data_IF_314493957225
#
_entry.id   IF_314493957225
#
_cell.length_a   1.000
_cell.length_b   1.000
_cell.length_c   1.000
_cell.angle_alpha   90.00
_cell.angle_beta   90.00
_cell.angle_gamma   90.00
#
_symmetry.space_group_name_H-M   'P 1'
#
loop_
_entity.id
_entity.type
_entity.pdbx_description
1 polymer ?
#
# COMPACT_ATOMS: atom_id res chain seq x y z
N UNK A 1 7.43 10.95 13.81
CA UNK A 1 7.78 10.05 13.97
C UNK A 1 8.51 9.68 12.26
N UNK A 2 7.42 10.15 11.25
CA UNK A 2 8.22 10.02 9.94
C UNK A 2 9.07 10.71 9.72
N UNK A 3 9.73 11.94 10.23
CA UNK A 3 10.92 12.46 10.31
C UNK A 3 12.04 11.82 10.39
N UNK A 4 12.18 10.64 11.18
CA UNK A 4 12.89 9.54 10.92
C UNK A 4 13.52 8.76 10.34
N UNK A 5 12.52 8.85 8.75
CA UNK A 5 13.21 8.54 7.76
C UNK A 5 13.60 9.57 6.97
N UNK A 6 13.62 10.72 6.73
CA UNK A 6 14.67 11.59 6.54
C UNK A 6 16.02 11.81 6.98
N UNK A 7 15.59 11.95 8.87
CA UNK A 7 17.51 11.65 9.09
C UNK A 7 18.24 10.81 9.33
N UNK A 8 17.39 9.87 9.53
CA UNK A 8 18.28 8.11 9.89
C UNK A 8 17.32 6.98 8.65
N UNK A 9 17.82 7.50 7.43
CA UNK A 9 17.62 6.26 6.53
C UNK A 9 18.39 4.88 6.94
N UNK A 10 17.75 3.81 6.60
CA UNK A 10 18.00 2.78 6.66
C UNK A 10 18.80 2.53 8.12
N UNK A 11 17.91 2.68 9.22
CA UNK A 11 18.17 2.85 10.52
C UNK A 11 16.85 2.20 11.49
N UNK A 12 15.97 1.78 10.25
CA UNK A 12 14.80 1.10 11.14
C UNK A 12 14.24 1.80 12.28
N UNK A 13 13.96 0.33 12.93
CA UNK A 13 13.71 1.49 14.58
C UNK A 13 14.44 1.65 15.77
N UNK A 14 16.17 1.27 15.22
CA UNK A 14 17.30 2.31 15.62
C UNK A 14 17.18 3.92 15.59
N UNK A 15 16.58 3.98 13.67
CA UNK A 15 16.42 5.34 13.53
C UNK A 15 15.09 6.02 14.12
N UNK A 16 14.42 5.51 14.59
CA UNK A 16 13.18 5.63 15.38
C UNK A 16 13.87 6.16 17.03
N UNK A 17 14.22 5.64 17.62
CA UNK A 17 15.37 5.49 19.33
C UNK A 17 16.07 7.04 18.58
N UNK A 18 16.91 7.17 17.89
CA UNK A 18 17.77 8.47 17.34
C UNK A 18 17.12 9.74 17.39
N UNK A 19 16.17 9.50 16.61
CA UNK A 19 15.09 10.57 16.83
C UNK A 19 14.30 10.58 18.05
N UNK A 20 13.80 10.25 18.94
CA UNK A 20 13.36 10.11 20.29
C UNK A 20 14.33 11.15 21.37
N UNK A 21 15.32 9.91 21.23
CA UNK A 21 16.81 10.28 21.50
C UNK A 21 17.57 12.06 21.29
N UNK A 22 17.20 12.36 20.38
CA UNK A 22 17.94 13.37 19.67
C UNK A 22 16.93 14.75 20.72
N UNK A 23 15.66 14.44 20.44
CA UNK A 23 14.48 15.64 21.34
C UNK A 23 15.28 16.07 22.52
N UNK A 24 15.34 14.47 23.25
CA UNK A 24 15.85 14.43 24.66
C UNK A 24 16.78 15.09 25.14
N UNK A 25 18.24 15.09 23.87
CA UNK A 25 19.82 15.30 24.41
C UNK A 25 19.45 17.01 23.87
N UNK A 26 18.37 17.33 22.93
CA UNK A 26 18.55 18.95 22.46
C UNK A 26 17.30 19.18 23.82
N UNK A 27 16.76 19.20 24.52
CA UNK A 27 16.19 19.47 26.24
C UNK A 27 16.57 19.63 26.97
N UNK A 28 18.08 18.50 26.93
CA UNK A 28 18.93 18.48 28.62
C UNK A 28 20.34 19.19 27.57
N UNK A 29 20.04 19.75 26.66
CA UNK A 29 21.10 20.74 26.17
C UNK A 29 22.71 19.88 25.81
N UNK A 30 22.69 18.76 25.72
CA UNK A 30 24.14 18.08 25.30
C UNK A 30 24.34 18.24 24.03
N UNK A 31 24.61 19.27 23.99
CA UNK A 31 25.40 19.92 21.91
C UNK A 31 26.43 18.79 21.70
N UNK A 32 27.26 18.11 22.22
CA UNK A 32 28.20 17.30 21.54
C UNK A 32 27.76 16.24 21.36
N UNK A 33 26.46 15.81 21.89
CA UNK A 33 25.29 14.41 21.19
C UNK A 33 24.34 14.75 20.36
N UNK A 34 23.86 15.74 20.10
CA UNK A 34 23.25 16.30 19.18
C UNK A 34 23.75 16.24 17.93
N UNK A 35 25.62 17.60 18.13
CA UNK A 35 26.28 17.45 16.83
C UNK A 35 26.17 15.98 16.50
N UNK A 36 26.55 15.25 16.99
CA UNK A 36 27.19 13.46 16.97
C UNK A 36 26.11 12.59 15.93
N UNK A 37 24.66 13.25 16.86
CA UNK A 37 23.23 12.28 15.88
C UNK A 37 23.28 13.29 14.68
N UNK A 38 23.62 14.46 14.29
CA UNK A 38 23.34 15.50 13.39
C UNK A 38 24.31 14.66 12.05
N UNK A 39 25.94 14.62 12.46
CA UNK A 39 26.68 13.38 11.63
C UNK A 39 26.46 12.44 11.31
N UNK A 40 25.95 11.79 12.06
CA UNK A 40 25.26 10.39 11.72
C UNK A 40 23.99 10.37 10.90
N UNK A 41 22.99 11.60 11.01
CA UNK A 41 22.38 11.61 10.13
C UNK A 41 22.72 12.24 8.84
N UNK A 42 23.76 12.87 8.23
CA UNK A 42 24.39 13.08 7.35
C UNK A 42 24.93 12.03 6.43
N UNK A 43 25.42 11.19 7.70
CA UNK A 43 26.26 9.71 6.67
C UNK A 43 25.43 9.02 6.14
N UNK A 44 24.31 8.60 7.42
CA UNK A 44 23.10 7.51 6.71
C UNK A 44 22.86 7.99 5.57
N UNK A 45 22.25 9.45 5.08
CA UNK A 45 21.83 9.93 3.70
C UNK A 45 22.61 9.84 2.75
N UNK A 46 24.43 9.76 3.22
CA UNK A 46 25.09 10.00 1.84
C UNK A 46 24.93 8.30 1.79
N UNK A 47 25.07 7.85 2.61
CA UNK A 47 25.31 5.64 1.99
C UNK A 47 24.00 5.39 1.59
N UNK A 48 22.39 5.82 1.50
CA UNK A 48 21.08 5.14 0.82
C UNK A 48 21.24 5.75 -0.15
N UNK A 49 21.74 6.54 -1.12
CA UNK A 49 21.93 7.02 -2.32
C UNK A 49 22.64 5.48 -3.28
N UNK A 50 23.33 4.32 -2.56
CA UNK A 50 23.57 3.27 -3.04
C UNK A 50 22.77 2.16 -3.40
N UNK A 51 21.62 2.21 -2.61
CA UNK A 51 20.85 1.03 -1.97
C UNK A 51 19.66 0.69 -2.18
N UNK A 52 19.44 0.63 -3.42
CA UNK A 52 17.81 -0.26 -4.07
C UNK A 52 18.35 -1.60 -5.07
N UNK A 53 17.65 -2.67 -4.37
CA UNK A 53 17.87 -3.93 -4.83
C UNK A 53 17.44 -4.12 -6.49
N UNK A 54 17.78 -4.75 -7.20
CA UNK A 54 17.89 -4.77 -8.61
C UNK A 54 16.56 -5.22 -8.98
N UNK A 55 15.85 -6.13 -7.93
CA UNK A 55 14.21 -6.53 -8.19
C UNK A 55 13.19 -5.42 -8.24
N UNK A 56 13.69 -4.64 -7.39
CA UNK A 56 12.92 -3.44 -7.18
C UNK A 56 12.30 -2.81 -8.87
N UNK A 57 12.95 -2.64 -9.63
CA UNK A 57 13.09 -2.15 -11.18
C UNK A 57 11.77 -2.96 -11.57
N UNK A 58 11.50 -4.56 -11.27
CA UNK A 58 10.25 -5.12 -11.38
C UNK A 58 8.93 -5.23 -11.05
N UNK A 59 8.89 -4.00 -10.61
CA UNK A 59 7.46 -4.13 -9.47
C UNK A 59 7.49 -1.99 -9.66
N UNK A 60 6.31 -2.16 -10.37
CA UNK A 60 5.61 -0.53 -10.67
C UNK A 60 4.08 -0.56 -10.25
N UNK A 61 4.17 0.95 -9.88
CA UNK A 61 2.44 1.46 -9.75
C UNK A 61 2.03 1.86 -10.97
N UNK A 62 0.69 2.15 -11.04
CA UNK A 62 -0.10 2.90 -12.29
C UNK A 62 -1.37 3.31 -11.82
N UNK A 63 -1.03 4.81 -11.40
CA UNK A 63 -2.19 5.95 -11.33
C UNK A 63 -3.08 5.70 -12.38
N UNK A 64 -4.49 6.07 -12.01
CA UNK A 64 -5.64 6.31 -12.61
C UNK A 64 -6.36 7.74 -11.83
N UNK A 65 -7.23 7.73 -12.99
CA UNK A 65 -7.84 9.08 -12.68
C UNK A 65 -9.73 8.71 -12.95
N UNK A 66 -9.80 7.33 -12.55
CA UNK A 66 -11.73 7.68 -12.58
C UNK A 66 -12.43 7.83 -11.78
N UNK A 67 -13.43 8.65 -12.28
CA UNK A 67 -14.29 9.49 -11.30
C UNK A 67 -15.25 8.69 -10.35
N UNK A 68 -15.48 9.27 -8.97
CA UNK A 68 -16.97 8.39 -8.45
C UNK A 68 -16.69 6.60 -8.20
N UNK A 69 -15.34 6.44 -7.69
CA UNK A 69 -15.13 5.07 -7.19
C UNK A 69 -16.33 4.56 -5.57
N UNK A 70 -17.09 5.29 -5.08
CA UNK A 70 -17.72 5.09 -3.54
C UNK A 70 -18.54 3.93 -4.23
N UNK A 71 -18.55 3.54 -2.48
CA UNK A 71 -19.36 2.05 -2.49
C UNK A 71 -20.54 2.28 -2.63
N UNK A 72 -20.96 3.32 -2.17
CA UNK A 72 -22.32 3.92 -1.70
C UNK A 72 -23.32 4.36 -2.91
N UNK A 73 -22.53 4.99 -3.78
CA UNK A 73 -23.19 5.14 -5.04
C UNK A 73 -23.75 4.10 -6.07
N UNK A 74 -24.79 4.25 -6.72
CA UNK A 74 -25.48 3.23 -7.28
C UNK A 74 -24.45 2.72 -8.90
N UNK A 75 -24.69 1.31 -8.76
CA UNK A 75 -23.86 0.87 -9.80
C UNK A 75 -23.78 1.85 -10.84
N UNK A 76 -22.64 2.16 -11.61
CA UNK A 76 -22.48 2.31 -13.07
C UNK A 76 -21.79 1.37 -13.90
N UNK A 77 -22.96 0.39 -14.25
CA UNK A 77 -22.29 -0.77 -15.12
C UNK A 77 -21.26 -0.08 -16.45
N UNK A 78 -21.60 1.35 -16.80
CA UNK A 78 -20.27 1.72 -17.97
C UNK A 78 -19.59 2.25 -17.19
N UNK A 79 -19.31 2.83 -16.50
CA UNK A 79 -18.10 3.01 -15.50
C UNK A 79 -17.18 1.77 -14.90
N UNK A 80 -17.95 0.98 -14.69
CA UNK A 80 -17.52 -0.50 -13.80
C UNK A 80 -16.28 -1.52 -15.11
N UNK A 81 -17.46 -1.12 -16.64
CA UNK A 81 -16.93 -2.13 -17.77
C UNK A 81 -15.25 -1.53 -17.98
N UNK A 82 -15.41 0.30 -18.52
CA UNK A 82 -14.42 0.99 -18.41
C UNK A 82 -13.01 0.18 -17.74
N UNK A 83 -13.10 0.66 -16.22
CA UNK A 83 -12.06 0.40 -15.21
C UNK A 83 -12.06 -1.14 -15.21
N UNK A 84 -12.93 -2.23 -15.45
CA UNK A 84 -12.02 -3.87 -15.88
C UNK A 84 -11.56 -3.96 -17.14
N UNK A 85 -11.62 -3.17 -18.62
CA UNK A 85 -11.18 -3.13 -19.45
C UNK A 85 -10.04 -2.54 -19.09
N UNK A 86 -9.48 -1.47 -19.07
CA UNK A 86 -8.64 -1.19 -18.24
C UNK A 86 -7.37 -1.69 -17.65
N UNK A 87 -8.07 -2.66 -16.63
CA UNK A 87 -7.45 -3.68 -15.95
C UNK A 87 -6.44 -4.66 -16.70
N UNK A 88 -7.50 -5.50 -17.86
CA UNK A 88 -7.33 -5.97 -18.86
C UNK A 88 -6.20 -5.65 -19.72
N UNK A 89 -6.24 -4.31 -20.20
CA UNK A 89 -5.81 -3.94 -21.11
C UNK A 89 -3.93 -3.84 -20.66
N UNK A 90 -3.51 -3.35 -19.07
CA UNK A 90 -2.17 -3.02 -18.61
C UNK A 90 -2.21 -4.44 -18.51
N UNK A 91 -2.87 -5.56 -18.05
CA UNK A 91 -2.42 -7.22 -18.33
C UNK A 91 -1.93 -7.62 -19.34
N UNK A 92 -3.00 -7.66 -19.78
CA UNK A 92 -2.08 -7.82 -21.35
C UNK A 92 -0.65 -7.14 -22.18
N UNK A 93 -0.38 -5.84 -21.78
CA UNK A 93 0.28 -4.81 -22.06
C UNK A 93 2.12 -4.90 -21.00
N UNK A 94 1.85 -6.03 -20.10
CA UNK A 94 2.35 -6.06 -19.03
C UNK A 94 3.33 -7.08 -19.44
N UNK A 95 4.92 -6.71 -19.17
CA UNK A 95 6.20 -7.32 -19.63
C UNK A 95 6.21 -8.85 -18.75
N UNK A 96 6.97 -9.83 -19.11
CA UNK A 96 6.92 -10.46 -18.39
C UNK A 96 8.03 -10.79 -17.24
N UNK A 97 7.56 -11.30 -16.11
CA UNK A 97 8.67 -10.93 -14.77
C UNK A 97 8.14 -10.12 -14.45
N UNK A 98 7.22 -9.11 -14.54
CA UNK A 98 6.76 -7.62 -13.67
C UNK A 98 5.50 -8.08 -12.88
N UNK A 99 5.83 -6.91 -11.89
CA UNK A 99 4.49 -6.87 -11.19
C UNK A 99 3.92 -5.46 -10.97
N UNK A 100 2.76 -5.26 -11.15
CA UNK A 100 1.89 -4.03 -11.46
C UNK A 100 0.92 -3.63 -10.05
N UNK A 101 1.28 -2.85 -9.59
CA UNK A 101 0.00 -2.64 -8.43
C UNK A 101 -0.73 -1.43 -8.82
N UNK A 102 -2.45 -1.68 -8.67
CA UNK A 102 -3.15 -0.97 -9.00
C UNK A 102 -3.79 -0.66 -8.01
N UNK A 103 -4.77 1.01 -7.73
CA UNK A 103 -5.21 1.86 -6.75
C UNK A 103 -6.02 0.99 -6.13
N UNK A 104 -6.51 1.66 -5.17
CA UNK A 104 -7.52 1.00 -5.01
C UNK A 104 -9.21 1.05 -5.17
N UNK A 105 -10.22 0.40 -5.00
CA UNK A 105 -11.30 0.10 -5.42
C UNK A 105 -11.54 0.43 -7.17
N UNK A 106 -10.57 0.03 -7.80
CA UNK A 106 -10.72 0.12 -9.09
C UNK A 106 -11.42 -0.81 -9.83
N UNK A 107 -11.49 -2.47 -9.04
CA UNK A 107 -12.57 -3.61 -9.58
C UNK A 107 -13.85 -3.04 -9.41
N UNK A 108 -14.80 -3.64 -9.57
CA UNK A 108 -16.28 -3.63 -9.41
C UNK A 108 -16.15 -4.81 -7.78
N UNK A 109 -17.54 -4.65 -7.22
CA UNK A 109 -17.37 -5.61 -5.67
C UNK A 109 -17.32 -7.12 -6.21
N UNK A 110 -16.49 -7.53 -5.77
CA UNK A 110 -16.33 -8.35 -6.07
C UNK A 110 -16.91 -9.68 -4.64
N UNK A 111 -18.54 -10.68 -5.05
CA UNK A 111 -18.58 -11.30 -4.29
C UNK A 111 -18.11 -13.15 -4.00
N UNK A 112 -17.99 -13.42 -3.17
CA UNK A 112 -17.22 -14.73 -3.02
C UNK A 112 -18.53 -15.82 -3.87
N UNK A 113 -18.64 -16.20 -4.48
CA UNK A 113 -19.07 -17.18 -4.97
C UNK A 113 -19.79 -16.88 -6.58
N UNK A 114 -19.29 -17.64 -7.45
CA UNK A 114 -19.83 -17.10 -9.05
C UNK A 114 -20.09 -16.06 -9.27
N UNK A 115 -19.69 -14.91 -9.39
CA UNK A 115 -19.66 -14.05 -10.03
C UNK A 115 -18.99 -14.04 -11.34
N UNK A 116 -19.32 -13.51 -12.52
CA UNK A 116 -19.29 -13.39 -14.15
C UNK A 116 -17.68 -12.47 -13.93
N UNK A 117 -17.36 -11.73 -12.50
CA UNK A 117 -15.99 -11.05 -12.87
C UNK A 117 -15.09 -12.04 -11.88
N UNK A 118 -14.94 -13.02 -11.58
CA UNK A 118 -14.39 -14.06 -10.99
C UNK A 118 -13.70 -14.80 -12.10
N UNK A 119 -14.55 -15.39 -12.80
CA UNK A 119 -14.29 -15.58 -14.33
C UNK A 119 -13.73 -15.02 -14.97
N UNK A 120 -13.53 -13.78 -15.36
CA UNK A 120 -12.80 -12.69 -16.21
C UNK A 120 -11.57 -12.22 -15.63
N UNK A 121 -11.45 -12.19 -14.09
CA UNK A 121 -10.13 -12.64 -13.40
C UNK A 121 -9.44 -14.11 -13.37
N UNK A 122 -9.87 -14.74 -13.58
CA UNK A 122 -9.44 -16.34 -14.23
C UNK A 122 -8.51 -16.06 -15.31
N UNK A 123 -9.25 -15.92 -16.18
CA UNK A 123 -8.36 -16.21 -17.56
C UNK A 123 -7.26 -14.89 -17.33
N UNK A 124 -7.53 -13.26 -16.64
CA UNK A 124 -6.39 -12.57 -16.82
C UNK A 124 -5.18 -13.26 -15.45
N UNK A 125 -5.62 -13.73 -14.52
CA UNK A 125 -4.81 -14.58 -13.96
C UNK A 125 -3.90 -15.73 -14.46
N UNK A 126 -4.51 -16.36 -15.52
CA UNK A 126 -3.43 -17.38 -16.77
C UNK A 126 -2.62 -16.52 -17.26
N UNK A 127 -3.11 -15.58 -17.81
CA UNK A 127 -2.21 -14.84 -19.05
C UNK A 127 -1.22 -14.45 -18.14
N UNK A 128 -1.18 -13.81 -17.24
CA UNK A 128 -0.31 -13.43 -16.08
C UNK A 128 0.70 -14.14 -15.46
N UNK A 129 0.45 -15.67 -15.02
CA UNK A 129 0.96 -16.60 -14.90
C UNK A 129 2.36 -17.34 -15.74
N UNK A 130 1.12 -17.00 -17.28
CA UNK A 130 2.03 -17.67 -18.26
C UNK A 130 3.04 -16.51 -18.31
N UNK A 131 3.33 -15.13 -18.16
CA UNK A 131 4.36 -14.21 -18.35
C UNK A 131 4.94 -14.35 -16.65
N UNK A 132 5.09 -15.35 -15.95
CA UNK A 132 5.36 -14.59 -14.81
C UNK A 132 5.21 -13.30 -13.97
N UNK A 133 3.84 -12.94 -14.32
CA UNK A 133 3.10 -11.42 -13.74
C UNK A 133 2.24 -11.37 -12.99
N UNK A 134 2.64 -10.89 -12.06
CA UNK A 134 1.54 -10.45 -11.38
C UNK A 134 0.89 -8.69 -10.94
N UNK A 135 -0.68 -9.31 -10.68
CA UNK A 135 -1.24 -7.48 -10.70
C UNK A 135 -1.61 -7.71 -9.33
N UNK A 136 -1.48 -6.78 -8.67
CA UNK A 136 -2.01 -6.63 -7.44
C UNK A 136 -3.31 -5.32 -7.57
N UNK A 137 -4.64 -5.46 -7.65
CA UNK A 137 -5.77 -4.80 -8.24
C UNK A 137 -6.74 -4.69 -6.82
N UNK A 138 -7.12 -3.35 -6.21
CA UNK A 138 -7.54 -2.81 -5.28
C UNK A 138 -9.47 -2.94 -6.09
N UNK A 139 -10.31 -3.87 -4.65
CA UNK A 139 -11.78 -4.14 -4.73
C UNK A 139 -12.34 -4.18 -3.62
N UNK A 140 -13.39 -4.24 -3.54
CA UNK A 140 -14.31 -4.88 -2.04
C UNK A 140 -14.34 -6.27 -2.23
N UNK A 141 -14.53 -7.04 -1.10
CA UNK A 141 -14.75 -8.17 -1.26
C UNK A 141 -16.14 -8.45 -0.66
N UNK A 142 -16.75 -9.14 -0.88
CA UNK A 142 -18.09 -9.33 -0.03
C UNK A 142 -18.26 -11.31 -0.20
N UNK A 143 -18.18 -11.37 0.98
CA UNK A 143 -18.28 -12.40 1.65
C UNK A 143 -19.82 -13.22 2.28
N UNK A 144 -20.93 -13.71 1.92
CA UNK A 144 -21.92 -14.02 2.47
C UNK A 144 -21.86 -14.32 3.91
N UNK A 145 -22.55 -13.27 4.56
CA UNK A 145 -22.79 -13.51 6.40
C UNK A 145 -21.52 -12.83 6.93
N UNK A 146 -20.33 -12.29 5.73
CA UNK A 146 -19.71 -11.50 7.37
C UNK A 146 -19.29 -10.27 6.59
N UNK A 147 -18.56 -9.06 7.43
CA UNK A 147 -18.79 -7.65 7.20
C UNK A 147 -17.32 -7.92 5.33
N UNK A 148 -17.85 -6.64 4.81
CA UNK A 148 -17.36 -6.19 3.59
C UNK A 148 -15.80 -5.89 4.24
N UNK A 149 -14.78 -6.04 2.60
CA UNK A 149 -13.72 -6.23 3.25
C UNK A 149 -12.97 -5.44 2.11
N UNK A 150 -12.32 -4.19 2.41
CA UNK A 150 -11.48 -3.64 1.31
C UNK A 150 -10.02 -4.71 0.81
N UNK A 151 -9.80 -4.43 -0.18
CA UNK A 151 -8.63 -5.44 -0.30
C UNK A 151 -8.25 -4.90 -1.56
N UNK A 152 -6.59 -5.58 -1.84
CA UNK A 152 -5.94 -5.76 -2.97
C UNK A 152 -5.99 -7.23 -3.07
N UNK A 153 -6.25 -8.01 -4.51
CA UNK A 153 -6.72 -8.89 -5.00
C UNK A 153 -4.98 -9.37 -6.16
N UNK A 154 -4.59 -10.26 -5.60
CA UNK A 154 -3.41 -11.00 -6.15
C UNK A 154 -3.86 -11.21 -7.46
N UNK A 155 -3.65 -10.81 -8.65
CA UNK A 155 -3.91 -11.84 -10.50
C UNK A 155 -2.34 -11.93 -10.62
N UNK A 156 -2.80 -13.15 -10.97
CA UNK A 156 -1.79 -14.33 -12.03
C UNK A 156 -0.39 -14.37 -11.11
N UNK A 157 -0.70 -14.83 -9.61
CA UNK A 157 -0.01 -15.87 -8.56
C UNK A 157 -1.05 -16.13 -7.67
N UNK A 158 -0.78 -17.54 -6.87
CA UNK A 158 -1.28 -18.16 -5.86
C UNK A 158 -1.29 -17.36 -4.38
N UNK A 159 -1.75 -16.13 -4.50
CA UNK A 159 -1.80 -15.04 -3.34
C UNK A 159 -3.15 -14.78 -2.49
N UNK A 160 -3.10 -15.18 -1.40
CA UNK A 160 -4.48 -14.30 -0.49
C UNK A 160 -4.49 -13.07 -0.79
N UNK A 161 -5.65 -12.18 -1.01
CA UNK A 161 -6.12 -11.28 -0.70
C UNK A 161 -5.73 -10.39 0.81
N UNK A 162 -4.72 -8.92 0.01
CA UNK A 162 -3.90 -8.40 0.95
C UNK A 162 -5.12 -7.27 1.68
N UNK A 163 -5.92 -7.65 3.33
CA UNK A 163 -7.12 -6.61 3.54
C UNK A 163 -6.50 -5.53 4.33
N UNK A 164 -7.17 -4.61 3.95
CA UNK A 164 -7.04 -3.40 4.50
C UNK A 164 -7.22 -3.57 6.55
N UNK A 165 -6.63 -3.09 6.93
CA UNK A 165 -6.68 -3.73 8.49
C UNK A 165 -7.01 -2.52 9.66
N UNK A 166 -7.23 -0.78 8.96
CA UNK A 166 -7.29 0.13 9.45
C UNK A 166 -8.33 1.11 8.22
N UNK A 167 -9.51 0.30 8.04
CA UNK A 167 -10.34 1.56 7.65
C UNK A 167 -10.88 2.63 8.11
N UNK A 168 -11.22 4.15 7.12
CA UNK A 168 -11.24 4.97 7.73
C UNK A 168 -12.71 4.98 9.04
N UNK A 169 -12.64 5.41 10.04
CA UNK A 169 -13.56 5.72 11.14
C UNK A 169 -14.49 6.09 10.61
N UNK A 170 -16.01 5.89 10.85
CA UNK A 170 -17.36 6.49 10.67
C UNK A 170 -17.39 6.23 9.30
N UNK A 171 -16.48 6.43 8.41
CA UNK A 171 -16.79 6.41 7.02
C UNK A 171 -16.86 4.89 6.42
N UNK A 172 -15.85 4.18 6.86
CA UNK A 172 -15.60 2.84 6.28
C UNK A 172 -16.37 1.80 7.42
N UNK A 173 -15.69 2.19 8.87
CA UNK A 173 -15.71 1.35 9.98
C UNK A 173 -16.49 1.94 10.57
N UNK A 174 -18.30 1.45 10.70
CA UNK A 174 -18.66 1.61 11.72
C UNK A 174 -19.35 0.02 12.82
N UNK A 175 -18.79 0.33 13.66
CA UNK A 175 -18.95 -1.32 14.70
C UNK A 175 -20.76 -1.73 14.97
N UNK A 176 -21.26 -0.53 14.88
CA UNK A 176 -22.79 -0.56 14.62
C UNK A 176 -23.82 -1.03 13.75
N UNK A 177 -23.02 -1.15 12.58
CA UNK A 177 -23.79 -1.16 11.39
C UNK A 177 -22.99 -2.60 10.42
N UNK A 178 -24.25 -2.97 9.65
CA UNK A 178 -23.69 -4.46 9.16
C UNK A 178 -23.51 -4.07 7.87
N UNK A 179 -23.52 -3.27 7.14
CA UNK A 179 -22.61 -2.77 6.07
C UNK A 179 -20.79 -2.35 5.98
N UNK A 180 -20.45 -2.46 7.62
CA UNK A 180 -19.14 -1.97 7.79
C UNK A 180 -17.96 -2.52 7.37
N UNK A 181 -16.86 -2.07 6.94
CA UNK A 181 -15.48 -2.58 6.36
C UNK A 181 -15.17 -3.28 7.72
N UNK A 182 -14.56 -4.51 7.98
CA UNK A 182 -13.89 -4.91 9.41
C UNK A 182 -12.48 -4.71 9.37
N UNK A 183 -12.35 -4.02 10.52
CA UNK A 183 -10.76 -3.60 11.12
C UNK A 183 -10.39 -4.77 11.41
N UNK A 184 -9.04 -5.05 11.49
CA UNK A 184 -7.85 -5.64 12.58
C UNK A 184 -6.58 -5.05 12.83
N UNK A 185 -6.75 -4.00 13.58
CA UNK A 185 -5.51 -3.22 13.75
C UNK A 185 -4.28 -3.89 14.20
N UNK A 186 -4.38 -5.32 14.71
CA UNK A 186 -3.10 -5.56 14.79
C UNK A 186 -2.98 -6.66 14.02
N UNK A 187 -3.30 -6.95 13.09
CA UNK A 187 -2.86 -8.02 11.74
C UNK A 187 -1.12 -7.58 11.05
N UNK A 188 -0.62 -8.42 10.60
CA UNK A 188 0.86 -8.06 10.48
C UNK A 188 0.81 -6.95 9.20
N UNK A 189 -0.29 -7.10 8.37
CA UNK A 189 0.04 -5.83 7.07
C UNK A 189 0.81 -6.71 6.28
N UNK A 190 1.00 -8.18 6.56
CA UNK A 190 2.31 -8.84 5.44
C UNK A 190 1.09 -9.78 4.75
N UNK A 191 1.82 -9.75 2.99
CA UNK A 191 1.49 -10.76 2.00
C UNK A 191 2.41 -11.01 1.54
N UNK A 192 2.09 -12.29 0.60
CA UNK A 192 3.23 -12.94 -0.05
C UNK A 192 2.81 -12.74 -1.37
N UNK A 193 3.75 -11.76 -2.11
CA UNK A 193 3.30 -11.86 -4.07
C UNK A 193 4.81 -11.94 -4.22
N UNK A 194 4.15 -12.74 -5.53
CA UNK A 194 5.79 -12.83 -6.68
C UNK A 194 7.11 -13.07 -5.46
N UNK A 195 7.08 -14.03 -4.99
CA UNK A 195 7.77 -14.77 -3.74
C UNK A 195 8.22 -12.98 -2.72
N UNK A 196 7.79 -11.90 -2.62
CA UNK A 196 7.86 -11.01 -2.42
C UNK A 196 7.07 -11.38 -0.48
N UNK A 197 7.94 -10.62 0.42
CA UNK A 197 7.13 -9.93 1.45
C UNK A 197 6.75 -8.75 1.53
N UNK A 198 5.69 -8.47 0.53
CA UNK A 198 4.65 -7.17 0.73
C UNK A 198 4.28 -6.56 2.51
N UNK A 199 4.90 -5.53 2.34
CA UNK A 199 3.93 -4.79 3.79
C UNK A 199 2.93 -3.80 2.79
N UNK A 200 1.39 -3.99 3.16
CA UNK A 200 0.36 -3.05 2.45
C UNK A 200 -0.19 -2.24 3.44
N UNK A 201 -0.34 -1.12 2.95
CA UNK A 201 -0.63 -0.26 3.82
C UNK A 201 -1.76 0.86 2.22
N UNK A 202 -3.41 0.52 2.53
CA UNK A 202 -4.30 0.42 2.03
C UNK A 202 -5.20 2.19 2.25
N UNK A 203 -4.87 3.06 1.58
CA UNK A 203 -6.02 4.53 2.08
C UNK A 203 -5.34 4.81 3.00
N UNK A 204 -6.14 5.27 3.88
CA UNK A 204 -6.03 5.94 5.88
C UNK A 204 -5.30 5.28 6.36
N UNK A 205 -4.86 4.19 6.38
CA UNK A 205 -3.62 3.31 6.60
C UNK A 205 -2.19 3.64 6.24
N UNK A 206 -1.71 4.79 5.42
CA UNK A 206 -0.93 5.11 4.80
C UNK A 206 -0.32 6.48 5.92
N UNK A 207 -1.20 6.85 6.55
CA UNK A 207 -1.10 7.98 7.47
C UNK A 207 -0.90 7.18 8.82
N UNK A 208 -1.37 6.13 9.13
CA UNK A 208 -0.92 5.85 10.89
C UNK A 208 0.15 5.28 10.98
N UNK A 209 1.02 5.61 11.94
CA UNK A 209 2.23 5.22 12.42
C UNK A 209 2.07 3.65 13.02
N UNK A 210 1.41 3.10 13.30
CA UNK A 210 1.39 2.56 13.93
C UNK A 210 1.13 1.11 13.40
N UNK A 211 -0.05 0.69 12.30
CA UNK A 211 0.06 -0.40 11.55
C UNK A 211 1.37 -0.70 10.81
N UNK A 212 2.09 0.52 10.03
CA UNK A 212 2.93 0.61 9.88
C UNK A 212 4.21 -0.16 10.03
N UNK A 213 4.63 0.24 11.41
CA UNK A 213 5.94 -0.07 12.70
C UNK A 213 5.31 -1.68 12.54
N UNK A 214 3.95 -2.10 12.85
CA UNK A 214 3.58 -3.40 12.94
C UNK A 214 4.00 -4.39 11.47
N UNK A 215 4.00 -3.76 10.38
CA UNK A 215 4.88 -4.50 8.89
C UNK A 215 6.07 -4.73 8.94
N UNK A 216 6.64 -3.46 9.86
CA UNK A 216 8.14 -3.53 9.72
C UNK A 216 8.78 -4.30 10.75
N UNK A 217 7.89 -4.67 11.71
CA UNK A 217 8.56 -5.81 12.45
C UNK A 217 8.08 -7.06 12.07
N UNK A 218 7.87 -7.49 11.35
CA UNK A 218 7.64 -8.50 10.57
C UNK A 218 8.87 -9.04 9.38
N UNK A 219 9.32 -7.81 9.08
CA UNK A 219 10.54 -7.63 8.20
C UNK A 219 10.24 -8.22 7.01
N UNK A 220 9.58 -7.12 5.88
CA UNK A 220 8.67 -7.13 5.01
C UNK A 220 10.41 -7.12 3.46
N UNK A 221 9.88 -7.19 2.61
CA UNK A 221 10.98 -6.97 1.49
C UNK A 221 10.37 -5.47 0.56
N UNK A 222 8.70 -5.04 0.39
CA UNK A 222 9.03 -4.02 0.13
C UNK A 222 7.70 -3.38 0.42
N UNK A 223 7.08 -2.09 0.40
CA UNK A 223 5.59 -1.52 0.84
C UNK A 223 5.23 -1.09 -0.09
N UNK A 224 4.14 -1.69 -0.24
CA UNK A 224 3.07 -1.38 -1.46
C UNK A 224 2.06 -0.78 -0.63
N UNK A 225 1.55 0.30 -1.56
CA UNK A 225 0.37 1.60 -1.23
C UNK A 225 -0.10 1.73 -2.31
N UNK A 226 -1.24 1.53 -1.71
CA UNK A 226 -2.83 1.60 -2.79
C UNK A 226 -4.06 2.59 -2.08
N UNK A 227 -4.49 3.37 -3.00
CA UNK A 227 -5.74 4.03 -2.37
C UNK A 227 -6.44 5.00 -3.26
N UNK A 228 -7.36 5.48 -3.39
CA UNK A 228 -8.71 6.15 -3.66
C UNK A 228 -8.95 7.74 -3.25
N UNK A 229 -7.90 8.33 -3.92
CA UNK A 229 -7.88 9.60 -3.12
C UNK A 229 -8.82 11.02 -4.36
N UNK A 230 -9.60 9.86 -5.34
CA UNK A 230 -10.13 11.30 -6.24
C UNK A 230 -11.22 12.06 -5.53
N UNK A 231 -11.42 11.93 -4.26
CA UNK A 231 -12.67 12.18 -3.46
C UNK A 231 -11.47 13.96 -2.63
N UNK A 232 -10.11 13.99 -2.87
CA UNK A 232 -9.42 14.94 -2.36
C UNK A 232 -8.36 15.22 -3.16
N UNK A 233 -8.71 14.91 -4.32
CA UNK A 233 -7.53 15.29 -5.65
C UNK A 233 -6.83 16.66 -5.39
N UNK A 234 -7.56 17.57 -5.37
CA UNK A 234 -7.56 18.68 -5.18
C UNK A 234 -6.65 19.38 -4.28
N UNK A 235 -6.69 18.42 -3.39
CA UNK A 235 -5.37 19.03 -1.95
C UNK A 235 -4.63 18.04 -1.71
N UNK A 236 -3.75 18.51 -0.76
CA UNK A 236 -2.27 17.88 -0.17
C UNK A 236 -2.67 16.47 0.18
N UNK A 237 -3.61 15.60 0.48
CA UNK A 237 -3.86 14.69 0.79
C UNK A 237 -3.35 13.45 0.10
N UNK A 238 -2.75 13.55 -1.01
CA UNK A 238 -3.01 12.33 -1.83
C UNK A 238 -1.31 12.17 -1.97
N UNK A 239 -0.51 13.74 -2.03
CA UNK A 239 0.89 14.12 -1.77
C UNK A 239 1.42 13.52 -0.40
N UNK A 240 0.45 13.96 0.95
CA UNK A 240 1.37 13.58 2.03
C UNK A 240 1.09 12.08 1.92
N UNK A 241 -0.13 11.02 1.39
CA UNK A 241 -0.06 9.72 2.04
C UNK A 241 1.07 8.84 1.32
N UNK A 242 1.68 9.77 0.14
CA UNK A 242 2.52 8.80 -0.55
C UNK A 242 3.86 9.54 -0.20
N UNK A 243 4.53 10.62 0.42
CA UNK A 243 5.37 11.13 1.10
C UNK A 243 5.66 9.77 2.53
N UNK A 244 4.53 9.76 3.39
CA UNK A 244 4.70 9.60 4.25
C UNK A 244 4.72 7.57 4.10
N UNK A 245 4.51 7.00 3.19
CA UNK A 245 5.27 6.30 2.87
C UNK A 245 6.60 6.04 1.97
N UNK A 246 6.77 6.57 1.46
CA UNK A 246 8.45 7.11 1.09
C UNK A 246 9.16 7.10 2.41
N UNK A 247 9.04 8.09 3.13
CA UNK A 247 10.14 8.14 4.59
C UNK A 247 9.68 6.93 5.41
N UNK A 248 8.83 6.14 5.16
CA UNK A 248 8.99 4.65 5.80
C UNK A 248 9.85 4.12 4.86
N UNK A 249 9.56 3.93 4.10
CA UNK A 249 10.56 2.86 2.63
C UNK A 249 12.12 3.68 3.24
N UNK A 250 12.34 4.66 3.19
CA UNK A 250 13.56 5.61 3.76
C UNK A 250 14.38 5.22 4.91
N UNK A 251 13.40 5.28 5.99
CA UNK A 251 13.72 4.64 7.68
C UNK A 251 14.03 2.95 7.52
N UNK A 252 13.48 2.07 6.78
CA UNK A 252 13.57 0.74 6.94
C UNK A 252 14.46 0.39 5.46
N UNK A 253 15.09 1.34 4.98
CA UNK A 253 15.89 0.40 3.55
C UNK A 253 14.96 0.09 2.64
N UNK A 254 13.55 0.03 2.27
CA UNK A 254 12.99 -0.65 1.58
C UNK A 254 12.31 -0.16 0.30
N UNK A 255 11.92 -0.71 -0.52
CA UNK A 255 11.53 0.21 -1.77
C UNK A 255 10.14 0.31 -1.49
N UNK A 256 9.41 1.55 -2.13
CA UNK A 256 8.00 1.42 -2.33
C UNK A 256 7.61 1.66 -3.53
N UNK A 257 6.44 0.85 -3.44
CA UNK A 257 5.74 0.58 -4.65
C UNK A 257 4.24 1.32 -4.47
N UNK A 258 3.74 2.68 -4.92
CA UNK A 258 2.52 3.80 -4.97
C UNK A 258 1.80 3.52 -6.00
N UNK A 259 0.50 3.11 -6.02
CA UNK A 259 -0.62 3.70 -6.87
C UNK A 259 -1.61 4.41 -6.30
N UNK A 260 -1.92 5.30 -6.56
CA UNK A 260 -3.44 6.20 -6.25
C UNK A 260 -4.17 6.24 -7.66
N UNK A 261 -5.68 6.63 -6.92
CA UNK A 261 -6.77 7.27 -8.03
C UNK A 261 -7.24 8.50 -7.75
N UNK A 262 -6.58 9.36 -8.50
CA UNK A 262 -6.47 11.09 -8.61
C UNK A 262 -7.96 11.90 -9.32
#
# INVERSE_FOLDING_TARGET
MTAAGVLFPDLGFVGLLCLVAGFVLIVLRYWSAVAALASMAVVANLVMLQARPAWADTWSGYDTAFARLQTAAAPNFMAEGQRMAQVFMLAAQLEPGRVLVLPETVLPRVRQGNDFNALMLADVSAQLRAKGSAMLVGAEMSIPGRPIRNVLIAVGVDAGPLVQRVPVPIGMWRPWASDSIAADPFGSGIGLVAGRRVAYSICYEQLLTFPILVSMANRPDVIVGAANDWWARDTSIPTIQGQALDVWGRLFGLPVIRATNI
#
